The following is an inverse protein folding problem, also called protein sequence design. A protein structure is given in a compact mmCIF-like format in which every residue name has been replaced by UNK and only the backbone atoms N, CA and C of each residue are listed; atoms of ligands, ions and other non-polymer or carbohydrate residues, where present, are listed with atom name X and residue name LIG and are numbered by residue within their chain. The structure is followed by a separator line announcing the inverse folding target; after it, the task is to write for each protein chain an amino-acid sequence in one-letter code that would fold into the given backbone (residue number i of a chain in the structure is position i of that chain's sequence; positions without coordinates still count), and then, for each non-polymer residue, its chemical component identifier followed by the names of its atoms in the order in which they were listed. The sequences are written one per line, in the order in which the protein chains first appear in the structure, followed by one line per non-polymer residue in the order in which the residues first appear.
data_IF_187849485007
#
_entry.id   IF_187849485007
#
_cell.length_a   1.000
_cell.length_b   1.000
_cell.length_c   1.000
_cell.angle_alpha   90.00
_cell.angle_beta   90.00
_cell.angle_gamma   90.00
#
_symmetry.space_group_name_H-M   'P 1'
#
loop_
_entity.id
_entity.type
_entity.pdbx_description
1 polymer ?
#
# COMPACT_ATOMS: atom_id res chain seq x y z
N UNK A 1 -17.16 -6.58 -4.92
CA UNK A 1 -16.97 -7.94 -4.50
C UNK A 1 -18.00 -7.85 -3.17
N UNK A 2 -17.26 -7.91 -2.40
CA UNK A 2 -17.65 -7.60 -0.53
C UNK A 2 -18.93 -6.77 -0.47
N UNK A 3 -18.50 -5.60 -0.76
CA UNK A 3 -20.14 -4.18 -0.73
C UNK A 3 -21.52 -4.74 -0.99
N UNK A 4 -21.01 -5.07 -2.33
CA UNK A 4 -22.56 -6.04 -2.90
C UNK A 4 -23.53 -7.04 -1.90
N UNK A 5 -22.78 -7.96 -0.95
CA UNK A 5 -23.31 -9.21 -0.89
C UNK A 5 -23.47 -8.31 0.95
N UNK A 6 -22.83 -7.06 1.54
CA UNK A 6 -23.23 -6.31 2.27
C UNK A 6 -24.59 -5.88 2.28
N UNK A 7 -24.86 -4.82 1.02
CA UNK A 7 -26.14 -4.52 0.57
C UNK A 7 -27.28 -5.32 0.42
N UNK A 8 -26.69 -6.74 0.11
CA UNK A 8 -28.08 -7.91 -0.14
C UNK A 8 -28.41 -8.21 1.12
N UNK A 9 -27.21 -8.18 2.65
CA UNK A 9 -27.76 -8.22 4.04
C UNK A 9 -27.54 -9.42 4.34
N UNK A 10 -26.52 -9.80 3.85
CA UNK A 10 -25.88 -11.48 4.36
C UNK A 10 -25.09 -11.06 5.18
N UNK A 11 -24.85 -10.14 6.10
CA UNK A 11 -23.71 -9.39 7.14
C UNK A 11 -23.07 -8.46 6.70
N UNK A 12 -21.74 -8.29 7.74
CA UNK A 12 -21.34 -7.36 7.87
C UNK A 12 -19.64 -7.77 6.91
N UNK A 13 -19.36 -6.50 6.35
CA UNK A 13 -17.63 -6.46 5.43
C UNK A 13 -17.22 -5.84 6.30
N UNK A 14 -15.95 -6.66 6.62
CA UNK A 14 -14.08 -6.33 6.60
C UNK A 14 -13.58 -5.70 5.55
N UNK A 15 -13.53 -4.50 5.28
CA UNK A 15 -12.46 -3.67 3.63
C UNK A 15 -11.48 -2.40 4.28
N UNK A 16 -10.85 -2.52 3.31
CA UNK A 16 -9.70 -1.74 3.60
C UNK A 16 -10.65 -0.04 3.05
N UNK A 17 -10.16 1.17 4.03
CA UNK A 17 -11.13 2.28 4.02
C UNK A 17 -11.62 2.70 2.47
N UNK A 18 -10.00 2.87 1.44
CA UNK A 18 -10.04 2.86 0.55
C UNK A 18 -11.26 1.90 -0.70
N UNK A 19 -11.30 0.77 -0.13
CA UNK A 19 -12.78 -0.16 -1.15
C UNK A 19 -13.60 0.20 -1.25
N UNK A 20 -14.69 1.41 0.11
CA UNK A 20 -15.34 1.86 -0.40
C UNK A 20 -15.25 3.12 -1.10
N UNK A 21 -16.72 3.44 -2.19
CA UNK A 21 -16.46 4.50 -2.67
C UNK A 21 -17.03 5.58 -2.27
N UNK A 22 -16.59 7.01 -2.16
CA UNK A 22 -17.29 8.30 -2.03
C UNK A 22 -18.91 8.34 -2.48
N UNK A 23 -19.74 8.88 -1.08
CA UNK A 23 -21.01 8.57 -1.45
C UNK A 23 -21.61 7.41 -1.14
N UNK A 24 -21.10 6.48 -0.47
CA UNK A 24 -21.96 5.15 -0.30
C UNK A 24 -22.90 5.56 0.89
N UNK A 25 -23.66 6.40 1.07
CA UNK A 25 -25.10 6.73 1.91
C UNK A 25 -25.40 5.85 2.00
N UNK A 26 -25.72 4.68 1.42
CA UNK A 26 -26.53 3.58 1.37
C UNK A 26 -25.64 2.55 2.73
N UNK A 27 -24.52 2.49 3.16
CA UNK A 27 -23.72 1.64 4.52
C UNK A 27 -23.46 2.40 5.08
N UNK A 28 -23.12 2.17 6.49
CA UNK A 28 -22.87 2.77 7.73
C UNK A 28 -21.30 1.78 8.13
N UNK A 29 -20.07 2.71 7.56
CA UNK A 29 -19.06 2.44 7.83
C UNK A 29 -18.50 2.91 9.42
N UNK A 30 -17.81 1.81 9.64
CA UNK A 30 -17.29 1.85 11.53
C UNK A 30 -15.96 1.94 10.69
N UNK A 31 -15.21 2.70 11.96
CA UNK A 31 -13.60 2.73 12.14
C UNK A 31 -13.24 0.97 13.10
N UNK A 32 -12.48 0.02 12.08
CA UNK A 32 -11.87 -0.92 12.93
C UNK A 32 -10.36 -0.54 12.74
N UNK A 33 -9.52 0.35 12.94
CA UNK A 33 -8.42 0.80 12.92
C UNK A 33 -7.68 0.47 14.53
N UNK A 34 -8.17 0.36 15.37
CA UNK A 34 -8.31 0.24 16.76
C UNK A 34 -8.29 -1.57 16.80
N UNK A 35 -9.24 -2.48 16.15
CA UNK A 35 -8.85 -3.48 16.42
C UNK A 35 -8.25 -4.16 14.86
N UNK A 36 -7.55 -4.31 14.70
CA UNK A 36 -6.69 -4.74 13.20
C UNK A 36 -5.04 -3.72 13.25
N UNK A 37 -4.05 -4.58 12.86
CA UNK A 37 -2.92 -3.45 12.94
C UNK A 37 -2.80 -3.36 11.19
N UNK A 38 -2.10 -2.10 11.28
CA UNK A 38 -1.91 -1.69 9.89
C UNK A 38 -1.52 -2.16 9.00
N UNK A 39 -2.05 -2.69 7.98
CA UNK A 39 -1.33 -3.43 6.41
C UNK A 39 -0.29 -2.25 5.81
N UNK A 40 0.83 -2.84 5.54
CA UNK A 40 1.69 -1.94 4.40
C UNK A 40 1.38 -2.75 2.85
N UNK A 41 0.94 -1.72 2.13
CA UNK A 41 1.59 -1.82 0.66
C UNK A 41 3.21 -2.18 0.42
N UNK A 42 3.47 -3.27 -0.66
CA UNK A 42 4.61 -3.06 -1.06
C UNK A 42 4.69 -2.83 -2.49
N UNK A 43 5.26 -2.10 -3.27
CA UNK A 43 5.87 -2.12 -4.62
C UNK A 43 7.29 -3.12 -4.81
N UNK A 44 7.22 -4.09 -5.37
CA UNK A 44 8.29 -5.31 -5.35
C UNK A 44 8.98 -5.11 -7.35
N UNK A 45 10.11 -5.17 -7.10
CA UNK A 45 10.69 -5.57 -8.73
C UNK A 45 11.34 -6.84 -8.78
N UNK A 46 11.89 -6.94 -9.53
CA UNK A 46 12.84 -8.25 -9.71
C UNK A 46 14.14 -8.07 -9.70
N UNK A 47 14.59 -8.38 -8.78
CA UNK A 47 16.30 -8.86 -8.48
C UNK A 47 17.18 -8.67 -9.62
N UNK A 48 17.99 -8.24 -10.04
CA UNK A 48 18.57 -8.01 -11.29
C UNK A 48 18.09 -7.51 -12.79
N UNK A 49 16.86 -7.03 -12.17
CA UNK A 49 15.87 -6.29 -13.49
C UNK A 49 17.04 -5.05 -13.71
N UNK A 50 17.14 -4.63 -14.89
CA UNK A 50 17.18 -3.27 -14.68
C UNK A 50 16.41 -1.83 -14.85
N UNK A 51 16.02 -1.48 -14.07
CA UNK A 51 14.86 -0.41 -13.60
C UNK A 51 15.21 0.48 -14.96
N UNK A 52 14.35 0.83 -15.57
CA UNK A 52 14.29 1.91 -16.50
C UNK A 52 13.41 3.15 -16.27
N UNK A 53 13.59 4.65 -16.71
CA UNK A 53 13.79 6.01 -16.05
C UNK A 53 11.80 6.00 -15.64
N UNK A 54 11.42 5.66 -16.29
CA UNK A 54 9.70 5.23 -16.14
C UNK A 54 9.24 4.49 -14.87
N UNK A 55 10.12 3.53 -14.59
CA UNK A 55 9.47 2.45 -13.63
C UNK A 55 10.00 3.48 -12.33
N UNK A 56 11.34 4.38 -12.13
CA UNK A 56 11.11 5.17 -11.07
C UNK A 56 10.26 6.16 -10.97
N UNK A 57 10.14 6.83 -12.14
CA UNK A 57 8.63 7.70 -12.02
C UNK A 57 7.70 7.22 -11.71
N UNK A 58 7.74 5.47 -12.19
CA UNK A 58 6.19 5.13 -11.71
C UNK A 58 6.22 4.66 -10.20
N UNK A 59 7.18 4.32 -9.53
CA UNK A 59 7.05 4.24 -8.17
C UNK A 59 7.01 5.71 -7.40
N UNK A 60 7.81 6.71 -7.83
CA UNK A 60 7.54 8.09 -6.93
C UNK A 60 5.98 8.72 -7.29
N UNK A 61 5.63 8.33 -8.73
CA UNK A 61 3.91 8.73 -8.77
C UNK A 61 2.98 7.83 -7.99
N UNK A 62 3.51 6.56 -7.57
CA UNK A 62 2.28 5.97 -6.26
C UNK A 62 2.52 6.31 -5.13
N UNK A 63 4.12 6.26 -4.97
CA UNK A 63 4.40 6.42 -3.18
C UNK A 63 5.61 7.66 -3.60
N UNK A 64 5.22 9.15 -3.07
CA UNK A 64 6.18 9.92 -3.05
C UNK A 64 7.68 10.13 -2.43
N UNK A 65 7.55 8.99 -1.17
CA UNK A 65 8.71 8.93 -0.30
C UNK A 65 9.78 7.96 -1.36
N UNK A 66 9.33 7.27 -2.44
CA UNK A 66 9.94 6.01 -3.17
C UNK A 66 11.12 7.32 -4.35
N UNK A 67 12.05 7.95 -3.64
CA UNK A 67 12.62 9.23 -4.68
C UNK A 67 13.55 7.25 -5.30
N UNK A 68 13.89 8.40 -6.43
CA UNK A 68 15.00 7.23 -6.92
C UNK A 68 16.20 6.87 -6.50
N UNK A 69 17.04 7.52 -5.73
CA UNK A 69 18.19 7.58 -4.82
C UNK A 69 17.95 6.02 -3.85
N UNK A 70 16.83 6.38 -3.39
CA UNK A 70 16.15 5.23 -2.02
C UNK A 70 16.02 4.08 -3.13
N UNK A 71 15.37 3.79 -3.95
CA UNK A 71 14.71 2.92 -4.70
C UNK A 71 16.33 2.56 -5.50
N UNK A 72 16.84 2.78 -6.00
CA UNK A 72 18.34 2.58 -6.25
C UNK A 72 19.02 1.58 -5.25
N UNK A 73 19.05 2.48 -3.85
CA UNK A 73 19.66 1.84 -2.78
C UNK A 73 19.42 0.49 -2.47
N UNK A 74 17.79 0.50 -2.47
CA UNK A 74 17.09 -0.46 -2.22
C UNK A 74 17.25 -1.90 -3.05
N UNK A 75 17.37 -1.78 -4.52
CA UNK A 75 17.63 -2.55 -5.39
C UNK A 75 19.00 -3.06 -5.41
N UNK A 76 20.30 -2.40 -4.94
CA UNK A 76 21.38 -2.93 -4.79
C UNK A 76 21.71 -3.47 -3.02
N UNK A 77 20.59 -3.73 -2.26
CA UNK A 77 20.41 -4.66 -1.41
C UNK A 77 20.48 -5.90 -1.45
N UNK A 78 21.49 -6.86 -0.63
CA UNK A 78 21.18 -8.53 -0.92
C UNK A 78 20.22 -8.67 -0.06
N UNK A 79 19.70 -7.94 0.31
CA UNK A 79 18.63 -8.94 1.30
C UNK A 79 17.46 -8.59 1.78
N UNK A 80 16.16 -8.63 2.14
CA UNK A 80 14.66 -8.59 2.40
C UNK A 80 15.69 -7.20 3.69
N UNK A 81 15.76 -7.89 4.80
CA UNK A 81 16.54 -7.24 5.73
C UNK A 81 17.06 -6.13 5.58
N UNK A 82 18.62 -6.14 4.64
CA UNK A 82 18.65 -4.93 4.53
C UNK A 82 18.02 -3.75 3.86
N UNK A 83 16.92 -4.24 2.98
CA UNK A 83 15.90 -3.31 2.05
C UNK A 83 14.75 -2.63 3.64
N UNK A 84 14.30 -3.63 4.53
CA UNK A 84 13.58 -3.15 5.35
C UNK A 84 14.31 -2.08 5.94
N UNK A 85 15.27 -2.40 6.51
CA UNK A 85 16.52 -1.32 7.23
C UNK A 85 16.41 0.33 6.47
N UNK A 86 16.78 -0.06 5.00
CA UNK A 86 16.79 1.66 4.12
C UNK A 86 15.15 2.32 4.31
N UNK A 87 14.17 1.65 4.63
CA UNK A 87 12.78 2.01 5.25
C UNK A 87 12.73 2.35 6.44
N UNK A 88 12.87 2.00 7.38
CA UNK A 88 13.13 2.50 8.88
C UNK A 88 12.38 3.54 9.23
N UNK A 89 13.15 4.66 8.82
CA UNK A 89 12.96 5.87 9.56
C UNK A 89 11.98 6.58 8.62
N UNK A 90 11.29 6.01 7.33
CA UNK A 90 10.59 6.90 6.52
C UNK A 90 9.42 7.06 7.12
N UNK A 91 8.57 8.00 7.02
CA UNK A 91 6.93 7.93 7.43
C UNK A 91 6.21 7.43 6.45
N UNK A 92 5.92 6.54 6.66
CA UNK A 92 4.64 5.83 5.08
C UNK A 92 3.47 6.48 5.22
N UNK A 93 2.85 6.54 4.55
CA UNK A 93 1.53 7.30 4.58
C UNK A 93 0.17 6.52 4.76
N UNK A 94 -0.69 6.94 5.86
CA UNK A 94 -1.96 6.70 6.20
C UNK A 94 -2.89 6.65 5.98
N UNK A 95 -3.41 6.17 5.06
CA UNK A 95 -4.86 6.29 3.79
C UNK A 95 -5.87 5.68 4.69
#
# INVERSE_FOLDING_TARGET
MIVTYVRLGLGVGIVAPMAVAEGADDLAVLDASHLLPAHTTWLGFRRGALLRRYMYEFAQLFAPHLERRLVERAHRAGSPAETAALFADVPLPQR
#
